data_IF_851454270078
#
_entry.id   IF_851454270078
#
_cell.length_a   1.000
_cell.length_b   1.000
_cell.length_c   1.000
_cell.angle_alpha   90.00
_cell.angle_beta   90.00
_cell.angle_gamma   90.00
#
_symmetry.space_group_name_H-M   'P 1'
#
loop_
_entity.id
_entity.type
_entity.pdbx_description
1 polymer ?
#
# COMPACT_ATOMS: atom_id res chain seq x y z
N UNK A 1 4.00 -16.16 1.55
CA UNK A 1 5.18 -14.62 2.04
C UNK A 1 6.67 -14.62 2.64
N UNK A 2 7.49 -14.09 1.39
CA UNK A 2 8.45 -13.81 1.50
C UNK A 2 8.92 -12.78 2.91
N UNK A 3 9.75 -13.07 3.63
CA UNK A 3 10.44 -12.34 4.81
C UNK A 3 11.85 -11.82 3.66
N UNK A 4 11.98 -10.12 3.99
CA UNK A 4 12.80 -9.19 3.63
C UNK A 4 14.02 -9.14 4.22
N UNK A 5 13.03 -8.46 5.67
CA UNK A 5 14.17 -7.70 6.61
C UNK A 5 13.34 -7.94 7.68
N UNK A 6 14.26 -8.11 8.66
CA UNK A 6 13.66 -8.49 10.15
C UNK A 6 14.86 -7.95 11.21
N UNK A 7 14.88 -6.72 11.75
CA UNK A 7 15.55 -6.39 13.13
C UNK A 7 15.10 -5.77 13.98
N UNK A 8 15.83 -5.87 15.29
CA UNK A 8 14.96 -5.35 16.72
C UNK A 8 13.39 -4.51 16.44
N UNK A 9 13.51 -3.74 15.81
CA UNK A 9 12.57 -2.48 15.18
C UNK A 9 11.56 -2.69 14.24
N UNK A 10 11.62 -3.29 13.23
CA UNK A 10 10.82 -3.59 11.69
C UNK A 10 11.01 -5.49 11.50
N UNK A 11 10.05 -5.60 10.74
CA UNK A 11 10.09 -6.55 10.04
C UNK A 11 9.35 -6.00 8.45
N UNK A 12 10.04 -6.60 7.32
CA UNK A 12 9.38 -6.16 6.32
C UNK A 12 9.05 -7.47 5.53
N UNK A 13 7.98 -7.81 4.98
CA UNK A 13 7.64 -8.84 4.09
C UNK A 13 7.15 -8.11 2.65
N UNK A 14 7.65 -9.57 1.68
CA UNK A 14 6.76 -9.29 0.20
C UNK A 14 4.87 -9.43 0.20
N UNK A 15 4.39 -9.10 0.80
CA UNK A 15 3.27 -8.82 0.38
C UNK A 15 2.42 -9.89 -1.06
N UNK A 16 1.69 -10.95 -1.29
CA UNK A 16 1.64 -11.31 -2.29
C UNK A 16 0.30 -10.10 -2.77
N UNK A 17 0.01 -10.61 -4.06
CA UNK A 17 -1.36 -10.02 -4.33
C UNK A 17 -2.76 -10.46 -3.60
N UNK A 18 -4.20 -10.32 -3.85
CA UNK A 18 -5.12 -11.27 -3.55
C UNK A 18 -5.21 -11.38 -1.76
N UNK A 19 -4.39 -11.06 -0.92
CA UNK A 19 -4.38 -11.15 0.76
C UNK A 19 -4.49 -9.62 0.99
N UNK A 20 -5.22 -9.76 2.17
CA UNK A 20 -5.31 -8.22 2.78
C UNK A 20 -4.30 -7.95 3.60
N UNK A 21 -3.40 -6.89 4.04
CA UNK A 21 -2.62 -6.44 5.06
C UNK A 21 -3.46 -7.12 6.28
N UNK A 22 -5.03 -6.07 6.47
CA UNK A 22 -5.44 -6.58 7.63
C UNK A 22 -6.79 -7.18 7.88
N UNK A 23 -7.09 -7.85 8.68
CA UNK A 23 -8.90 -8.14 8.16
C UNK A 23 -9.85 -6.68 7.91
N UNK A 24 -10.68 -7.69 7.15
CA UNK A 24 -11.75 -6.93 6.44
C UNK A 24 -13.21 -6.59 7.44
N UNK A 25 -14.17 -6.63 7.45
CA UNK A 25 -15.76 -7.22 7.58
C UNK A 25 -16.25 -8.28 7.57
N UNK A 26 -16.27 -8.93 8.27
CA UNK A 26 -16.91 -10.06 8.57
C UNK A 26 -15.64 -11.76 8.26
N UNK A 27 -15.90 -12.77 8.19
CA UNK A 27 -15.30 -14.14 8.97
C UNK A 27 -14.90 -14.37 7.84
N UNK A 28 -15.34 -14.14 6.73
CA UNK A 28 -14.47 -14.49 5.30
C UNK A 28 -13.42 -13.65 5.39
N UNK A 29 -12.82 -12.69 5.17
CA UNK A 29 -12.34 -11.55 5.30
C UNK A 29 -10.86 -11.10 6.81
N UNK A 30 -10.81 -12.77 7.85
CA UNK A 30 -10.30 -12.47 8.77
C UNK A 30 -8.92 -13.06 8.56
N UNK A 31 -8.77 -13.61 7.32
CA UNK A 31 -7.26 -14.19 6.51
C UNK A 31 -6.47 -12.72 6.42
N UNK A 32 -5.56 -12.48 6.58
CA UNK A 32 -4.68 -11.18 6.12
C UNK A 32 -2.97 -11.23 6.59
N UNK A 33 -2.20 -10.46 6.15
CA UNK A 33 -0.69 -10.63 6.80
C UNK A 33 -0.68 -10.38 7.94
N UNK A 34 -1.06 -9.65 8.74
CA UNK A 34 -1.03 -9.33 10.07
C UNK A 34 -1.53 -10.73 10.88
N UNK A 35 -2.71 -11.13 11.06
CA UNK A 35 -3.28 -12.38 11.42
C UNK A 35 -2.40 -13.48 11.31
N UNK A 36 -1.77 -13.82 10.17
CA UNK A 36 -0.60 -14.83 9.94
C UNK A 36 0.88 -14.87 10.58
N UNK A 37 1.15 -13.52 10.41
CA UNK A 37 2.20 -12.90 11.36
C UNK A 37 2.30 -13.03 12.61
N UNK A 38 0.80 -12.95 13.33
CA UNK A 38 1.10 -12.92 14.43
C UNK A 38 0.95 -14.08 15.39
N UNK A 39 0.27 -14.90 14.94
CA UNK A 39 0.68 -16.44 14.93
C UNK A 39 1.75 -16.77 15.35
N UNK A 40 2.94 -16.45 14.65
CA UNK A 40 4.60 -16.75 15.58
C UNK A 40 4.82 -15.29 16.24
N UNK A 41 4.45 -14.03 15.85
CA UNK A 41 4.84 -12.81 16.72
C UNK A 41 3.92 -11.84 16.97
N UNK A 42 3.32 -12.16 18.13
CA UNK A 42 1.98 -11.77 18.43
C UNK A 42 1.88 -9.58 18.96
N UNK A 43 3.42 -9.58 18.78
CA UNK A 43 4.13 -8.00 19.52
C UNK A 43 3.90 -7.02 17.91
N UNK A 44 3.68 -8.04 16.65
CA UNK A 44 3.93 -7.40 15.15
C UNK A 44 2.63 -6.39 15.38
N UNK A 45 2.75 -5.34 14.60
CA UNK A 45 1.84 -4.12 14.16
C UNK A 45 2.04 -3.66 13.18
N UNK A 46 0.94 -4.22 12.00
CA UNK A 46 1.07 -2.83 11.10
C UNK A 46 1.49 -1.22 10.96
N UNK A 47 3.02 -0.87 10.56
CA UNK A 47 3.01 0.44 10.28
C UNK A 47 2.22 1.18 9.14
N UNK A 48 1.66 0.73 8.09
CA UNK A 48 0.58 0.74 6.81
C UNK A 48 -0.05 -0.22 6.18
N UNK A 49 -0.68 -0.30 5.15
CA UNK A 49 -1.48 -1.15 4.62
C UNK A 49 -1.14 -1.03 3.14
N UNK A 50 -0.79 -1.84 2.34
CA UNK A 50 -1.02 -2.39 0.92
C UNK A 50 -2.72 -3.00 0.80
N UNK A 51 -3.69 -2.30 -0.38
CA UNK A 51 -4.88 -3.03 -0.88
C UNK A 51 -4.51 -4.73 -1.57
N UNK A 52 -5.35 -5.13 -1.21
CA UNK A 52 -5.56 -6.64 -1.02
C UNK A 52 -5.09 -7.04 -2.79
N UNK A 53 -5.23 -6.48 -3.40
CA UNK A 53 -5.07 -7.14 -5.11
C UNK A 53 -3.33 -6.01 -5.47
N UNK A 54 -2.81 -5.37 -4.73
CA UNK A 54 -1.40 -4.59 -4.59
C UNK A 54 -0.63 -5.23 -3.59
N UNK A 55 0.49 -5.69 -4.47
CA UNK A 55 1.88 -6.75 -4.10
C UNK A 55 3.01 -5.70 -3.69
N UNK A 56 3.68 -6.73 -3.17
CA UNK A 56 4.99 -5.62 -2.57
C UNK A 56 5.37 -5.58 -0.96
N UNK A 57 6.27 -4.90 -0.22
CA UNK A 57 7.04 -4.25 0.97
C UNK A 57 5.85 -3.83 1.67
N UNK A 58 5.12 -4.46 2.46
CA UNK A 58 4.64 -4.41 3.42
C UNK A 58 5.43 -3.96 5.43
N UNK A 59 5.59 -3.44 5.54
CA UNK A 59 6.53 -2.96 7.01
C UNK A 59 5.35 -3.38 8.16
N UNK A 60 5.91 -3.81 9.44
CA UNK A 60 5.23 -4.04 10.63
C UNK A 60 6.33 -3.42 11.64
N UNK A 61 5.78 -3.34 12.64
CA UNK A 61 6.76 -2.91 13.77
C UNK A 61 6.76 -3.56 15.11
N UNK A 62 7.70 -4.04 15.43
CA UNK A 62 8.10 -5.36 16.49
C UNK A 62 8.19 -4.87 17.99
N UNK A 63 7.46 -3.04 17.71
CA UNK A 63 7.29 -2.66 19.57
C UNK A 63 6.08 -1.72 19.63
N UNK A 64 5.59 -1.24 20.36
CA UNK A 64 4.39 0.31 20.34
C UNK A 64 5.54 1.11 19.94
N UNK A 65 6.68 1.45 20.62
CA UNK A 65 7.62 2.50 20.13
C UNK A 65 8.32 2.74 19.16
N UNK A 66 8.17 1.53 18.03
CA UNK A 66 8.61 1.41 16.49
C UNK A 66 7.52 1.60 16.20
N UNK A 67 6.22 1.16 16.30
CA UNK A 67 4.80 1.64 15.63
C UNK A 67 5.06 2.88 15.40
N UNK A 68 5.15 3.96 16.79
CA UNK A 68 4.71 5.04 16.90
C UNK A 68 5.93 5.86 15.99
N UNK A 69 6.79 5.51 16.22
CA UNK A 69 8.11 6.65 15.32
C UNK A 69 7.82 5.88 13.98
N UNK A 70 7.67 4.94 13.79
CA UNK A 70 7.63 4.12 11.76
C UNK A 70 5.84 5.38 11.71
N UNK A 71 5.29 5.48 12.00
CA UNK A 71 3.70 5.97 11.79
C UNK A 71 4.12 7.26 12.14
N UNK A 72 5.06 8.04 12.37
CA UNK A 72 5.04 9.45 12.30
C UNK A 72 5.85 9.60 11.16
N UNK A 73 7.04 9.06 10.74
CA UNK A 73 7.72 9.29 9.32
C UNK A 73 6.33 8.97 8.41
N UNK A 74 5.48 8.26 8.24
CA UNK A 74 4.59 7.79 7.57
C UNK A 74 3.46 9.39 7.55
N UNK A 75 2.84 9.54 8.23
CA UNK A 75 2.45 10.74 8.36
C UNK A 75 3.24 12.36 8.09
N UNK A 76 4.40 12.40 8.10
CA UNK A 76 5.17 13.54 8.38
C UNK A 76 5.96 13.44 6.75
N UNK A 77 5.01 12.52 5.82
CA UNK A 77 5.52 12.04 4.40
C UNK A 77 7.16 11.95 4.24
N UNK A 78 7.93 11.47 5.14
CA UNK A 78 9.36 11.25 5.07
C UNK A 78 9.73 9.74 4.61
N UNK A 79 8.80 9.00 4.36
CA UNK A 79 8.99 7.31 3.38
C UNK A 79 9.12 7.64 2.00
N UNK A 80 9.85 7.16 1.42
CA UNK A 80 9.72 7.56 -0.33
C UNK A 80 9.08 6.23 -0.98
N UNK A 81 8.04 6.45 -1.76
CA UNK A 81 7.10 5.01 -2.29
C UNK A 81 7.79 4.80 -3.56
N UNK A 82 7.68 3.71 -4.24
CA UNK A 82 7.84 3.14 -5.37
C UNK A 82 6.61 2.28 -5.55
N UNK A 83 6.08 2.87 -6.45
CA UNK A 83 5.25 1.57 -6.79
C UNK A 83 5.83 1.14 -8.51
N UNK A 84 4.87 0.60 -9.23
CA UNK A 84 5.05 0.05 -10.26
C UNK A 84 2.96 -0.77 -11.20
N UNK A 85 2.81 0.10 -11.80
CA UNK A 85 1.32 -0.42 -12.27
C UNK A 85 1.26 -0.31 -13.76
N UNK A 86 0.34 -1.42 -14.35
CA UNK A 86 0.39 -1.24 -15.75
C UNK A 86 -1.21 -0.60 -15.80
N UNK A 87 -1.29 0.33 -16.50
CA UNK A 87 -2.26 1.48 -16.74
C UNK A 87 -2.74 0.96 -18.54
N UNK A 88 -4.08 1.23 -18.82
CA UNK A 88 -4.57 1.02 -20.38
C UNK A 88 -3.96 2.06 -21.00
N UNK A 89 -3.72 1.78 -22.26
CA UNK A 89 -3.59 2.30 -23.10
C UNK A 89 -1.84 3.04 -23.15
N UNK A 90 -1.67 3.82 -24.65
CA UNK A 90 -0.34 4.54 -24.76
C UNK A 90 0.22 5.34 -23.66
N UNK A 91 0.49 5.17 -22.91
CA UNK A 91 1.34 6.70 -22.55
C UNK A 91 2.85 7.16 -22.37
N UNK A 92 3.26 8.40 -22.84
CA UNK A 92 4.58 9.12 -23.09
C UNK A 92 5.05 9.73 -21.68
N UNK A 93 6.61 9.41 -21.56
CA UNK A 93 7.49 10.43 -20.62
C UNK A 93 7.06 10.56 -19.31
N UNK A 94 6.92 11.42 -18.80
CA UNK A 94 6.39 11.64 -17.19
C UNK A 94 5.36 12.65 -16.65
N UNK A 95 4.72 12.30 -15.95
CA UNK A 95 3.77 13.27 -15.62
C UNK A 95 3.01 13.42 -13.57
N UNK A 96 2.35 14.48 -13.50
CA UNK A 96 2.05 14.64 -12.13
C UNK A 96 0.23 14.86 -12.27
N UNK A 97 -0.19 14.23 -11.15
CA UNK A 97 -1.95 14.18 -11.11
C UNK A 97 -1.43 14.58 -9.55
N UNK A 98 -2.57 15.46 -9.39
CA UNK A 98 -3.08 16.43 -8.56
C UNK A 98 -4.05 16.38 -7.84
N UNK A 99 -4.79 15.80 -7.38
CA UNK A 99 -6.59 15.46 -6.98
C UNK A 99 -6.90 15.24 -5.85
N UNK A 100 -7.81 15.92 -4.96
CA UNK A 100 -8.40 14.98 -3.96
C UNK A 100 -9.23 14.27 -4.34
N UNK A 101 -8.92 13.11 -3.54
CA UNK A 101 -9.71 12.01 -3.33
C UNK A 101 -10.50 11.58 -1.92
N UNK A 102 -11.77 10.81 -2.51
CA UNK A 102 -12.69 10.82 -1.37
C UNK A 102 -13.25 9.50 -1.59
N UNK A 103 -13.58 8.70 -0.61
CA UNK A 103 -14.48 7.14 -0.51
C UNK A 103 -16.09 8.03 -0.98
N UNK A 104 -16.45 7.11 -2.49
CA UNK A 104 -17.28 7.45 -3.09
C UNK A 104 -18.52 6.46 -2.73
N UNK A 105 -18.21 5.18 -2.41
CA UNK A 105 -19.32 4.73 -2.03
C UNK A 105 -18.48 3.39 -1.20
N UNK A 106 -19.78 3.02 -0.10
CA UNK A 106 -19.62 1.72 1.00
C UNK A 106 -19.38 0.68 0.40
N UNK A 107 -20.57 0.26 -0.27
CA UNK A 107 -20.36 -1.56 -0.89
C UNK A 107 -20.61 -1.40 -2.08
N UNK A 108 -19.86 -1.49 -2.96
CA UNK A 108 -18.97 -1.88 -2.56
C UNK A 108 -17.84 -0.79 -2.66
N UNK A 109 -16.47 -0.85 -1.82
CA UNK A 109 -15.94 0.16 -1.34
C UNK A 109 -15.27 1.00 -2.71
N UNK A 110 -15.82 2.14 -2.87
CA UNK A 110 -14.89 2.85 -4.22
C UNK A 110 -14.70 3.95 -3.96
N UNK A 111 -13.43 4.54 -4.46
CA UNK A 111 -12.81 6.08 -4.23
C UNK A 111 -12.48 6.51 -5.50
N UNK A 112 -12.45 7.73 -5.31
CA UNK A 112 -12.04 8.76 -6.66
C UNK A 112 -11.75 9.91 -6.13
N UNK A 113 -11.88 10.96 -7.56
CA UNK A 113 -11.89 12.03 -7.03
C UNK A 113 -12.90 12.91 -6.75
N UNK A 114 -12.99 13.61 -5.37
CA UNK A 114 -14.21 14.56 -5.38
C UNK A 114 -13.66 15.63 -3.88
N UNK A 115 -14.38 17.02 -4.42
CA UNK A 115 -13.62 18.32 -4.28
C UNK A 115 -13.12 18.66 -3.03
N UNK A 116 -14.68 17.33 -1.51
CA UNK A 116 -14.08 17.70 -0.44
C UNK A 116 -13.17 16.33 -0.20
N UNK A 117 -12.58 15.74 -1.02
CA UNK A 117 -11.54 14.79 -0.88
C UNK A 117 -10.00 14.86 -0.05
N UNK A 118 -9.48 14.56 0.20
CA UNK A 118 -8.09 14.52 0.92
C UNK A 118 -7.03 14.60 -0.15
N UNK A 119 -6.87 15.96 -0.58
CA UNK A 119 -5.49 15.93 -1.48
C UNK A 119 -4.14 14.79 -1.65
N UNK A 120 -4.30 14.41 -3.02
CA UNK A 120 -3.19 13.37 -3.25
C UNK A 120 -2.53 13.32 -4.72
N UNK A 121 -1.34 13.37 -4.56
CA UNK A 121 -0.38 13.89 -5.37
C UNK A 121 -0.20 12.44 -5.72
N UNK A 122 0.24 11.89 -7.17
CA UNK A 122 0.93 11.00 -7.98
C UNK A 122 1.82 11.65 -9.01
N UNK A 123 3.42 11.05 -9.18
CA UNK A 123 4.39 11.38 -9.77
C UNK A 123 4.02 10.28 -10.05
N UNK A 124 4.07 10.33 -11.87
CA UNK A 124 4.65 9.11 -13.09
C UNK A 124 5.58 9.17 -14.09
N UNK A 125 6.35 8.34 -14.10
CA UNK A 125 6.92 7.91 -15.47
C UNK A 125 6.89 6.69 -16.19
N UNK A 126 6.57 6.93 -17.37
CA UNK A 126 6.77 5.49 -18.06
C UNK A 126 7.85 4.62 -18.19
N UNK A 127 7.60 3.45 -18.02
CA UNK A 127 8.52 2.30 -17.82
C UNK A 127 9.28 1.75 -19.09
N UNK A 128 8.07 1.25 -19.65
CA UNK A 128 7.51 0.41 -20.80
C UNK A 128 6.47 1.08 -21.75
N UNK A 129 6.59 1.51 -22.92
CA UNK A 129 5.52 1.75 -23.64
C UNK A 129 4.73 0.40 -24.02
N UNK A 130 3.73 0.16 -24.77
CA UNK A 130 2.86 -0.78 -25.58
C UNK A 130 1.78 -0.50 -26.11
N UNK A 131 1.43 -1.24 -27.21
CA UNK A 131 -0.12 -0.15 -27.98
C UNK A 131 -1.37 -0.41 -27.26
N UNK A 132 -1.23 -1.09 -26.37
CA UNK A 132 -2.24 -1.59 -25.47
C UNK A 132 -2.28 -1.01 -23.79
N UNK A 133 -1.46 -1.35 -23.78
CA UNK A 133 -0.80 -0.95 -22.18
C UNK A 133 0.34 0.06 -22.04
N UNK A 134 0.71 0.61 -20.78
CA UNK A 134 1.79 1.11 -20.35
C UNK A 134 2.49 0.84 -19.10
N UNK A 135 3.84 0.38 -18.80
CA UNK A 135 3.98 0.06 -17.83
C UNK A 135 4.31 1.35 -17.35
N UNK A 136 4.20 2.37 -15.71
CA UNK A 136 4.39 3.21 -15.00
C UNK A 136 5.14 2.93 -14.07
N UNK A 137 6.47 3.93 -13.60
CA UNK A 137 6.88 4.13 -12.45
C UNK A 137 5.77 5.03 -11.89
N UNK A 138 5.75 5.37 -9.98
CA UNK A 138 4.50 6.00 -9.54
C UNK A 138 5.26 6.39 -8.10
#
# INVERSE_FOLDING_TARGET
MKLLIRDPWLMAVDKPAGLLSQPGLGPEQSDSVITRLQQQDQSLRLVHRLDRDTSGVLLLARSADALRRLSALFAERRINKLYQADVEGELHGRGCIASPLARLSRQPPRYGSHPEGRLALTIWRVHTAGAHSTRLWL
#
